data_IF_877379984005
#
_entry.id   IF_877379984005
#
_cell.length_a   1.000
_cell.length_b   1.000
_cell.length_c   1.000
_cell.angle_alpha   90.00
_cell.angle_beta   90.00
_cell.angle_gamma   90.00
#
_symmetry.space_group_name_H-M   'P 1'
#
loop_
_entity.id
_entity.type
_entity.pdbx_description
1 polymer ?
#
# COMPACT_ATOMS: atom_id res chain seq x y z
N UNK A 1 36.32 -10.81 8.43
CA UNK A 1 36.46 -9.08 8.99
C UNK A 1 36.32 -8.63 7.72
N UNK A 2 36.54 -8.90 6.33
CA UNK A 2 36.34 -7.95 5.37
C UNK A 2 34.93 -8.18 4.81
N UNK A 3 34.66 -9.07 4.25
CA UNK A 3 33.34 -9.17 3.71
C UNK A 3 31.75 -8.64 4.37
N UNK A 4 32.00 -8.75 5.51
CA UNK A 4 30.80 -8.40 7.09
C UNK A 4 30.90 -6.83 6.09
N UNK A 5 31.81 -5.98 5.90
CA UNK A 5 31.61 -4.93 5.75
C UNK A 5 31.32 -4.27 4.15
N UNK A 6 31.50 -4.98 3.24
CA UNK A 6 31.04 -5.08 1.96
C UNK A 6 29.36 -5.41 2.20
N UNK A 7 29.10 -6.08 2.93
CA UNK A 7 27.38 -6.98 3.50
C UNK A 7 26.71 -5.10 3.62
N UNK A 8 27.34 -4.89 4.87
CA UNK A 8 27.15 -3.93 5.37
C UNK A 8 27.00 -2.72 4.48
N UNK A 9 27.87 -2.22 3.88
CA UNK A 9 28.22 -1.23 2.70
C UNK A 9 26.81 -1.36 1.92
N UNK A 10 26.71 -2.57 1.59
CA UNK A 10 25.27 -2.90 0.31
C UNK A 10 23.72 -2.62 0.69
N UNK A 11 24.05 -2.89 2.04
CA UNK A 11 22.75 -2.97 2.52
C UNK A 11 22.67 -1.44 3.09
N UNK A 12 23.08 -0.24 3.54
CA UNK A 12 23.30 0.89 3.47
C UNK A 12 22.85 1.24 2.21
N UNK A 13 23.51 1.53 1.59
CA UNK A 13 23.30 1.70 0.02
C UNK A 13 21.59 1.65 -0.80
N UNK A 14 21.17 0.39 -0.05
CA UNK A 14 19.71 -0.49 -0.32
C UNK A 14 18.86 0.77 0.46
N UNK A 15 18.68 1.58 1.01
CA UNK A 15 18.17 2.04 2.25
C UNK A 15 17.46 3.38 1.59
N UNK A 16 17.56 3.48 -0.23
CA UNK A 16 17.00 4.62 -0.88
C UNK A 16 15.47 4.37 -1.07
N UNK A 17 15.49 5.05 -0.02
CA UNK A 17 13.48 5.79 -0.40
C UNK A 17 12.28 4.54 -1.13
N UNK A 18 12.01 3.67 -0.07
CA UNK A 18 10.87 3.82 -0.46
C UNK A 18 9.62 4.81 -0.44
N UNK A 19 9.36 4.87 -1.97
CA UNK A 19 8.52 6.19 -2.17
C UNK A 19 7.45 5.98 -1.46
N UNK A 20 7.06 7.35 -0.63
CA UNK A 20 5.72 6.61 0.15
C UNK A 20 4.40 7.17 -0.53
N UNK A 21 4.40 5.81 -1.22
CA UNK A 21 3.53 5.36 -2.35
C UNK A 21 2.25 5.64 -2.26
N UNK A 22 1.31 7.24 -2.86
CA UNK A 22 0.41 7.22 -2.83
C UNK A 22 -0.72 6.29 -2.96
N UNK A 23 -0.24 5.33 -3.62
CA UNK A 23 -1.25 4.15 -3.87
C UNK A 23 -1.69 3.00 -2.55
N UNK A 24 -1.40 3.64 -1.61
CA UNK A 24 -1.61 3.26 -0.23
C UNK A 24 -3.38 3.40 -0.22
N UNK A 25 -3.92 4.43 -0.72
CA UNK A 25 -5.26 4.67 -0.39
C UNK A 25 -6.51 3.32 -0.88
N UNK A 26 -5.47 2.40 -1.92
CA UNK A 26 -6.54 1.03 -2.40
C UNK A 26 -6.13 0.39 -1.84
N UNK A 27 -5.10 0.35 -0.71
CA UNK A 27 -5.11 -1.02 0.15
C UNK A 27 -5.75 -0.46 1.97
N UNK A 28 -7.01 0.39 1.88
CA UNK A 28 -7.53 0.41 2.86
C UNK A 28 -8.89 -0.27 2.88
N UNK A 29 -9.33 -0.28 3.74
CA UNK A 29 -10.47 -1.47 4.04
C UNK A 29 -11.94 -0.03 4.09
N UNK A 30 -12.81 -0.16 3.39
CA UNK A 30 -14.38 1.05 3.47
C UNK A 30 -15.47 0.23 3.35
N UNK A 31 -16.12 0.72 4.14
CA UNK A 31 -17.79 0.09 3.95
C UNK A 31 -18.47 1.21 2.81
N UNK A 32 -18.57 0.38 2.19
CA UNK A 32 -19.51 0.98 0.61
C UNK A 32 -21.19 1.84 1.33
N UNK A 33 -21.18 3.17 0.99
CA UNK A 33 -22.29 4.07 1.71
C UNK A 33 -23.25 3.08 0.59
N UNK A 34 -23.64 2.74 0.07
CA UNK A 34 -24.78 2.49 -0.93
C UNK A 34 -25.51 1.18 -0.47
N UNK A 35 -24.69 0.17 -0.31
CA UNK A 35 -24.85 -1.15 -0.16
C UNK A 35 -24.35 -1.68 1.66
N UNK A 36 -23.63 -1.13 2.21
CA UNK A 36 -23.36 -1.57 3.05
C UNK A 36 -21.82 -2.25 3.08
N UNK A 37 -21.68 -2.62 1.88
CA UNK A 37 -20.11 -3.89 2.07
C UNK A 37 -19.53 -3.48 2.45
N UNK A 38 -18.78 -4.56 3.09
CA UNK A 38 -16.96 -4.02 3.24
C UNK A 38 -16.57 -4.82 2.52
N UNK A 39 -15.73 -3.49 1.59
CA UNK A 39 -14.63 -3.48 0.20
C UNK A 39 -13.31 -3.47 1.04
N UNK A 40 -12.18 -4.36 1.02
CA UNK A 40 -11.30 -4.98 1.87
C UNK A 40 -10.15 -3.94 0.95
N UNK A 41 -10.18 -4.01 -0.38
CA UNK A 41 -9.08 -3.34 -1.10
C UNK A 41 -9.52 -2.70 -2.13
N UNK A 42 -9.07 -1.92 -2.77
CA UNK A 42 -9.76 -1.03 -3.89
C UNK A 42 -10.71 0.29 -3.83
N UNK A 43 -10.81 0.71 -4.89
CA UNK A 43 -11.60 2.18 -5.11
C UNK A 43 -13.13 2.23 -5.75
N UNK A 44 -13.39 0.56 -5.99
CA UNK A 44 -14.89 0.33 -6.38
C UNK A 44 -15.65 -0.99 -5.46
N UNK A 45 -16.35 -0.75 -5.35
CA UNK A 45 -17.02 -1.64 -4.68
C UNK A 45 -17.98 -2.91 -5.76
N UNK A 46 -16.92 -4.31 -5.44
CA UNK A 46 -17.96 -5.08 -6.06
C UNK A 46 -19.11 -5.08 -6.40
N UNK A 47 -19.82 -4.74 -5.46
CA UNK A 47 -21.60 -5.21 -5.28
C UNK A 47 -22.49 -4.07 -6.45
N UNK A 48 -22.72 -3.20 -5.85
CA UNK A 48 -23.10 -1.90 -6.20
C UNK A 48 -21.98 -0.54 -7.29
N UNK A 49 -20.73 -1.15 -7.59
CA UNK A 49 -20.19 -0.05 -8.14
C UNK A 49 -19.75 1.35 -7.94
N UNK A 50 -20.17 1.49 -6.28
CA UNK A 50 -20.31 2.76 -5.98
C UNK A 50 -18.55 2.82 -5.75
N UNK A 51 -17.85 4.11 -6.11
CA UNK A 51 -16.76 4.58 -5.44
C UNK A 51 -16.23 4.70 -4.37
N UNK A 52 -15.22 4.66 -4.17
CA UNK A 52 -15.01 4.83 -2.75
C UNK A 52 -15.05 6.65 -2.53
N UNK A 53 -15.67 6.95 -1.58
CA UNK A 53 -15.59 8.14 -0.94
C UNK A 53 -14.20 8.46 -0.52
N UNK A 54 -13.86 10.36 -1.09
CA UNK A 54 -12.72 10.81 -0.70
C UNK A 54 -12.77 11.15 0.33
#
# INVERSE_FOLDING_TARGET
MGITIVIICVLYTQREETPANDDQEDLEEWTCPDCSFSVQLGTECPYCYTKKPR
#
